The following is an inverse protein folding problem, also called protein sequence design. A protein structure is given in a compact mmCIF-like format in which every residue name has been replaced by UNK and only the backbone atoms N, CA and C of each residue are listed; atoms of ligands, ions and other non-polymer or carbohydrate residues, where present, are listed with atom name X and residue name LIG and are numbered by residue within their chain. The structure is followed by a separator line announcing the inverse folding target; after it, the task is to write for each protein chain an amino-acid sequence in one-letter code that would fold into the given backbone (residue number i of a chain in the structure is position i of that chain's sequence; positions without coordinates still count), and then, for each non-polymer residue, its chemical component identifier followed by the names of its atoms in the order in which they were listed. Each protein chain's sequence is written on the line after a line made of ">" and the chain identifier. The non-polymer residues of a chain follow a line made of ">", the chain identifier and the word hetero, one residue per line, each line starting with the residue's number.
data_IF_642879145620
#
_entry.id   IF_642879145620
#
_cell.length_a   1.000
_cell.length_b   1.000
_cell.length_c   1.000
_cell.angle_alpha   90.00
_cell.angle_beta   90.00
_cell.angle_gamma   90.00
#
_symmetry.space_group_name_H-M   'P 1'
#
loop_
_entity.id
_entity.type
_entity.pdbx_description
1 polymer ?
#
# COMPACT_ATOMS: atom_id res chain seq x y z
N UNK A 1 -6.53 -3.79 17.60
CA UNK A 1 -6.01 -2.42 16.37
C UNK A 1 -7.10 -2.42 15.10
N UNK A 2 -7.27 -0.84 15.19
CA UNK A 2 -7.42 -0.72 13.69
C UNK A 2 -6.43 -0.09 12.75
N UNK A 3 -6.87 -1.38 11.58
CA UNK A 3 -5.72 -1.85 10.44
C UNK A 3 -6.40 -1.42 9.68
N UNK A 4 -5.22 -0.02 8.32
CA UNK A 4 -5.84 0.20 7.13
C UNK A 4 -4.83 -0.57 6.04
N UNK A 5 -5.07 -0.99 5.16
CA UNK A 5 -4.53 -2.23 3.82
C UNK A 5 -5.04 -1.19 2.65
N UNK A 6 -3.66 -0.51 1.90
CA UNK A 6 -4.21 -0.17 0.36
C UNK A 6 -3.57 -1.01 -0.26
N UNK A 7 -4.79 -1.48 -1.26
CA UNK A 7 -4.63 -2.76 -2.28
C UNK A 7 -4.78 -2.08 -3.61
N UNK A 8 -3.72 -1.79 -4.71
CA UNK A 8 -3.94 -1.18 -5.94
C UNK A 8 -3.45 -1.82 -7.41
N UNK A 9 -3.68 -3.69 -7.06
CA UNK A 9 -3.45 -3.89 -8.23
C UNK A 9 -4.04 -5.58 -8.03
N UNK A 10 -4.60 -6.55 -8.59
CA UNK A 10 -5.01 -7.83 -8.76
C UNK A 10 -3.60 -8.74 -7.77
N UNK A 11 -2.62 -8.45 -8.12
CA UNK A 11 -1.82 -9.55 -7.50
C UNK A 11 -1.46 -9.13 -6.18
N UNK A 12 -1.33 -7.47 -5.71
CA UNK A 12 -1.98 -7.41 -4.70
C UNK A 12 -2.92 -7.73 -3.59
N UNK A 13 -4.18 -7.81 -4.37
CA UNK A 13 -5.50 -8.27 -3.79
C UNK A 13 -5.14 -9.83 -3.32
N UNK A 14 -4.63 -10.72 -4.47
CA UNK A 14 -4.23 -12.00 -4.38
C UNK A 14 -3.28 -12.21 -2.86
N UNK A 15 -2.26 -11.32 -2.53
CA UNK A 15 -1.25 -11.07 -1.75
C UNK A 15 -1.72 -11.03 -0.41
N UNK A 16 -2.88 -10.06 -0.49
CA UNK A 16 -3.68 -9.25 1.10
C UNK A 16 -4.15 -10.26 0.99
N UNK A 17 -4.77 -11.05 0.72
CA UNK A 17 -6.21 -11.63 1.00
C UNK A 17 -5.98 -12.74 2.27
N UNK A 18 -4.57 -13.53 2.25
CA UNK A 18 -4.97 -14.54 3.76
C UNK A 18 -4.11 -13.35 4.69
N UNK A 19 -3.64 -12.39 4.32
CA UNK A 19 -3.51 -11.41 5.54
C UNK A 19 -4.57 -10.97 6.45
N UNK A 20 -5.36 -10.34 5.07
CA UNK A 20 -6.82 -9.70 5.79
C UNK A 20 -7.46 -11.02 6.00
N UNK A 21 -7.80 -12.05 6.09
CA UNK A 21 -8.49 -13.46 6.35
C UNK A 21 -7.70 -13.58 8.51
N UNK A 22 -6.10 -13.37 7.87
CA UNK A 22 -5.89 -13.77 9.50
C UNK A 22 -5.91 -12.42 10.34
N UNK A 23 -5.38 -11.76 10.01
CA UNK A 23 -5.87 -10.47 10.84
C UNK A 23 -6.90 -10.04 11.38
N UNK A 24 -7.97 -10.16 10.20
CA UNK A 24 -9.59 -10.17 10.68
C UNK A 24 -10.07 -10.59 12.13
N UNK A 25 -9.95 -11.71 12.12
CA UNK A 25 -9.99 -12.37 13.06
C UNK A 25 -10.23 -11.68 14.90
N UNK A 26 -8.92 -10.77 14.96
CA UNK A 26 -8.74 -10.39 15.95
C UNK A 26 -8.44 -8.99 16.01
N UNK A 27 -8.90 -8.26 14.52
CA UNK A 27 -8.47 -6.70 14.29
C UNK A 27 -9.13 -6.28 13.61
N UNK A 28 -9.77 -4.78 13.64
CA UNK A 28 -10.70 -4.01 12.40
C UNK A 28 -9.83 -3.90 11.13
N UNK A 29 -9.94 -4.14 10.13
CA UNK A 29 -9.12 -4.06 9.22
C UNK A 29 -10.40 -3.44 7.91
N UNK A 30 -9.56 -1.96 7.59
CA UNK A 30 -10.14 -1.44 6.24
C UNK A 30 -9.29 -1.20 4.92
N UNK A 31 -10.00 -2.17 3.80
CA UNK A 31 -9.30 -2.37 2.68
C UNK A 31 -9.86 -0.83 1.71
N UNK A 32 -9.07 -0.58 1.18
CA UNK A 32 -9.19 0.20 0.26
C UNK A 32 -8.56 0.05 -0.83
N UNK A 33 -8.74 0.61 -2.00
CA UNK A 33 -8.33 0.65 -3.32
C UNK A 33 -8.86 1.81 -4.40
N UNK A 34 -8.24 2.06 -5.44
CA UNK A 34 -8.15 3.05 -6.28
C UNK A 34 -9.52 1.85 -7.79
N UNK A 35 -10.14 2.92 -8.42
CA UNK A 35 -10.84 2.42 -9.29
C UNK A 35 -10.50 1.67 -10.38
N UNK A 36 -10.37 0.72 -10.47
CA UNK A 36 -9.20 -0.24 -11.68
C UNK A 36 -10.03 -1.62 -12.02
N UNK A 37 -10.84 -1.88 -13.26
CA UNK A 37 -11.55 -2.47 -13.46
C UNK A 37 -10.90 -4.00 -13.21
N UNK A 38 -9.70 -4.27 -13.17
CA UNK A 38 -9.34 -6.20 -13.09
C UNK A 38 -9.60 -6.28 -11.49
N UNK A 39 -9.08 -5.27 -10.61
CA UNK A 39 -9.11 -5.20 -9.07
C UNK A 39 -10.81 -5.36 -8.95
N UNK A 40 -11.36 -4.70 -9.16
CA UNK A 40 -12.65 -4.30 -9.58
C UNK A 40 -13.39 -5.55 -9.62
N UNK A 41 -13.03 -6.27 -10.78
CA UNK A 41 -13.74 -7.84 -11.10
C UNK A 41 -13.44 -8.87 -10.39
N UNK A 42 -12.04 -9.01 -9.55
CA UNK A 42 -11.80 -9.72 -8.99
C UNK A 42 -12.31 -9.47 -7.56
N UNK A 43 -12.08 -8.43 -7.07
CA UNK A 43 -12.93 -8.11 -5.73
C UNK A 43 -13.99 -8.85 -5.76
N UNK A 44 -14.53 -8.64 -6.52
CA UNK A 44 -16.18 -9.41 -6.53
C UNK A 44 -16.29 -10.75 -6.94
N UNK A 45 -15.40 -11.66 -7.72
CA UNK A 45 -14.96 -12.72 -7.95
C UNK A 45 -14.78 -13.45 -6.57
N UNK A 46 -13.64 -12.81 -5.65
CA UNK A 46 -12.69 -13.26 -4.19
C UNK A 46 -14.41 -12.99 -3.27
N UNK A 47 -14.75 -12.57 -3.56
CA UNK A 47 -16.21 -11.90 -2.37
C UNK A 47 -15.10 -10.81 -1.13
N UNK A 48 -14.07 -10.34 -2.04
CA UNK A 48 -13.20 -9.53 -0.82
C UNK A 48 -13.78 -8.29 -0.78
N UNK A 49 -13.59 -7.22 0.10
CA UNK A 49 -14.58 -6.17 0.90
C UNK A 49 -13.33 -5.39 0.54
N UNK A 50 -13.77 -4.40 -0.47
CA UNK A 50 -12.63 -3.38 -1.05
C UNK A 50 -13.39 -2.11 -1.30
N UNK A 51 -13.00 -1.18 -0.50
CA UNK A 51 -14.12 0.29 -0.44
C UNK A 51 -13.01 1.21 -1.51
N UNK A 52 -13.42 1.43 -2.82
CA UNK A 52 -12.76 1.85 -3.77
C UNK A 52 -12.90 3.62 -3.56
N UNK A 53 -11.44 4.21 -3.51
CA UNK A 53 -11.50 5.53 -3.20
C UNK A 53 -10.38 6.16 -4.43
N UNK A 54 -11.20 7.19 -5.20
CA UNK A 54 -10.02 7.92 -6.03
C UNK A 54 -10.03 6.69 -7.84
N UNK A 55 -9.39 6.95 -8.77
CA UNK A 55 -9.29 6.48 -10.21
C UNK A 55 -7.83 5.76 -10.38
N UNK A 56 -7.64 5.22 -11.37
CA UNK A 56 -6.18 4.88 -12.04
C UNK A 56 -6.13 6.16 -12.83
N UNK A 57 -5.05 6.86 -12.93
CA UNK A 57 -4.48 8.08 -13.90
C UNK A 57 -4.16 7.78 -15.18
N UNK A 58 -4.13 6.30 -15.42
CA UNK A 58 -3.60 6.28 -16.93
C UNK A 58 -1.97 6.62 -17.30
N UNK A 59 -1.53 6.42 -18.47
CA UNK A 59 -0.37 6.37 -19.00
C UNK A 59 0.53 7.70 -18.79
N UNK A 60 -0.61 8.77 -18.99
CA UNK A 60 0.08 9.75 -19.10
C UNK A 60 0.23 10.39 -17.72
N UNK A 61 1.54 10.92 -17.69
CA UNK A 61 2.21 11.71 -15.81
C UNK A 61 1.56 12.70 -15.02
N UNK A 62 1.33 13.85 -16.22
CA UNK A 62 0.01 14.69 -15.65
C UNK A 62 -0.88 14.33 -15.10
N UNK A 63 -2.14 13.16 -15.99
CA UNK A 63 -3.19 12.85 -15.27
C UNK A 63 -3.24 11.43 -13.66
N UNK A 64 -1.62 10.87 -14.07
CA UNK A 64 -1.34 10.60 -12.96
C UNK A 64 -1.36 11.23 -11.69
N UNK A 65 -0.50 12.41 -11.60
CA UNK A 65 -0.76 13.86 -10.99
C UNK A 65 -1.81 13.84 -10.39
N UNK A 66 -2.64 14.05 -11.35
CA UNK A 66 -4.15 14.60 -11.31
C UNK A 66 -5.33 13.70 -10.28
N UNK A 67 -4.92 12.29 -10.79
CA UNK A 67 -5.09 11.26 -9.75
C UNK A 67 -4.67 10.92 -8.49
N UNK A 68 -3.78 11.20 -8.48
CA UNK A 68 -3.19 10.52 -7.02
C UNK A 68 -3.33 11.72 -6.44
N UNK A 69 -3.25 13.23 -6.58
CA UNK A 69 -4.04 14.62 -5.87
C UNK A 69 -5.11 13.89 -5.38
N UNK A 70 -6.36 14.26 -6.24
CA UNK A 70 -7.80 13.90 -5.93
C UNK A 70 -7.87 12.76 -5.16
N UNK A 71 -6.85 11.73 -5.32
CA UNK A 71 -7.25 10.59 -4.36
C UNK A 71 -6.37 10.80 -2.96
N UNK A 72 -5.68 11.43 -2.59
CA UNK A 72 -4.54 11.80 -1.65
C UNK A 72 -6.16 12.82 -0.69
N UNK A 73 -6.35 13.81 -1.54
CA UNK A 73 -7.59 14.14 -0.60
C UNK A 73 -8.45 13.76 -0.07
N UNK A 74 -9.40 12.68 -0.91
CA UNK A 74 -10.91 11.68 -0.72
C UNK A 74 -10.22 11.05 0.75
N UNK A 75 -9.23 10.20 0.08
CA UNK A 75 -9.04 9.03 0.70
C UNK A 75 -8.17 9.26 2.44
N UNK A 76 -7.09 10.49 2.31
CA UNK A 76 -7.31 11.53 3.52
C UNK A 76 -8.62 11.32 4.71
N UNK A 77 -9.46 12.05 4.48
CA UNK A 77 -10.72 12.54 4.87
C UNK A 77 -11.09 10.75 5.28
N UNK A 78 -11.31 9.83 4.75
CA UNK A 78 -11.74 8.66 4.80
C UNK A 78 -10.85 7.70 6.27
N UNK A 79 -9.28 7.66 5.65
CA UNK A 79 -8.58 7.39 6.68
C UNK A 79 -8.94 7.58 8.49
N UNK A 80 -9.18 9.55 8.03
CA UNK A 80 -8.79 10.67 9.70
C UNK A 80 -10.28 9.75 10.39
N UNK A 81 -10.87 9.82 9.60
CA UNK A 81 -12.58 8.89 10.36
C UNK A 81 -12.27 7.48 10.75
N UNK A 82 -11.83 6.73 10.14
CA UNK A 82 -10.89 5.75 10.58
C UNK A 82 -10.62 5.59 11.61
N UNK A 83 -9.59 6.02 11.99
CA UNK A 83 -8.09 6.40 12.68
C UNK A 83 -7.59 4.84 12.64
N UNK A 84 -6.87 4.44 11.67
CA UNK A 84 -5.65 3.11 11.76
C UNK A 84 -4.92 3.46 12.83
N UNK A 85 -4.50 2.44 13.57
CA UNK A 85 -2.90 2.45 14.37
C UNK A 85 -1.61 2.31 13.47
N UNK A 86 -2.44 1.17 12.46
CA UNK A 86 -1.17 0.98 11.14
C UNK A 86 -1.82 0.51 9.72
N UNK A 87 -0.66 1.24 9.18
CA UNK A 87 -0.93 0.91 7.27
C UNK A 87 -0.24 0.01 6.88
N UNK A 88 -0.47 -0.58 6.38
CA UNK A 88 -0.01 -1.73 5.25
C UNK A 88 -0.46 -1.58 3.92
N UNK A 89 0.71 -1.65 2.89
CA UNK A 89 0.48 -1.68 1.60
C UNK A 89 1.47 -2.49 0.82
N UNK A 90 1.37 -2.31 -0.14
CA UNK A 90 2.06 -3.05 -1.50
C UNK A 90 2.95 -1.96 -2.28
N UNK A 91 3.44 -0.77 -2.03
CA UNK A 91 3.83 -0.10 -2.76
C UNK A 91 3.36 1.38 -3.42
N UNK A 92 2.15 1.71 -2.45
CA UNK A 92 0.85 2.84 -2.64
C UNK A 92 1.45 4.10 -1.90
N UNK A 93 2.34 5.25 -3.04
CA UNK A 93 2.59 6.75 -2.64
C UNK A 93 1.81 7.26 -2.16
N UNK A 94 0.32 7.09 -2.19
CA UNK A 94 -1.03 7.89 -1.44
C UNK A 94 -1.01 7.57 -0.31
N UNK A 95 -0.55 6.22 0.37
CA UNK A 95 -0.68 5.67 1.27
C UNK A 95 0.25 6.31 2.55
N UNK A 96 2.02 6.33 1.76
CA UNK A 96 2.89 6.64 2.25
C UNK A 96 3.04 7.96 2.57
N UNK A 97 2.33 8.94 1.13
CA UNK A 97 1.92 10.47 1.93
C UNK A 97 0.75 10.43 3.23
N UNK A 98 -0.45 9.96 3.02
CA UNK A 98 -1.32 9.84 4.30
C UNK A 98 -0.29 9.32 5.37
N UNK A 99 -0.23 8.54 5.63
CA UNK A 99 0.41 7.64 6.31
C UNK A 99 1.45 8.97 7.05
N UNK A 100 2.31 8.85 6.92
CA UNK A 100 2.78 10.21 6.98
C UNK A 100 2.68 11.45 7.65
N UNK A 101 2.03 11.90 6.57
CA UNK A 101 1.50 12.83 6.70
C UNK A 101 0.42 13.12 8.67
N UNK A 102 -0.54 11.95 8.49
CA UNK A 102 -1.03 11.47 10.11
C UNK A 102 -0.66 11.03 11.05
N UNK A 103 1.09 10.72 10.83
CA UNK A 103 1.49 10.13 11.64
C UNK A 103 1.19 8.84 12.32
N UNK A 104 1.02 7.95 10.94
CA UNK A 104 0.00 6.55 11.43
C UNK A 104 1.41 6.06 10.62
N UNK A 105 1.85 4.62 11.44
CA UNK A 105 2.30 3.21 11.39
C UNK A 105 3.05 2.81 9.99
N UNK A 106 3.67 3.09 9.29
CA UNK A 106 3.69 2.09 7.94
C UNK A 106 4.58 1.28 7.67
N UNK A 107 3.60 0.06 7.23
CA UNK A 107 4.23 -1.16 7.38
C UNK A 107 4.51 -1.32 5.64
N UNK A 108 5.24 -1.65 4.39
CA UNK A 108 4.90 -1.79 3.35
C UNK A 108 5.70 -3.24 2.92
N UNK A 109 5.00 -3.71 1.98
CA UNK A 109 5.80 -4.98 1.12
C UNK A 109 6.14 -4.06 -0.08
N UNK A 110 7.38 -4.76 -0.52
CA UNK A 110 7.70 -4.52 -2.23
C UNK A 110 8.94 -5.72 -2.32
N UNK A 111 8.22 -6.24 -3.81
CA UNK A 111 9.21 -6.84 -4.43
C UNK A 111 10.01 -6.00 -6.04
N UNK A 112 10.07 -5.16 -6.38
CA UNK A 112 10.18 -4.44 -7.22
C UNK A 112 10.94 -3.04 -7.07
N UNK A 113 12.28 -3.18 -6.65
CA UNK A 113 12.97 -2.01 -6.57
C UNK A 113 13.31 -1.68 -7.62
N UNK A 114 13.03 -1.79 -9.19
CA UNK A 114 12.79 -1.14 -10.01
C UNK A 114 11.95 0.26 -10.48
N UNK A 115 11.16 -0.34 -9.89
CA UNK A 115 9.79 0.65 -9.75
C UNK A 115 10.44 2.76 -9.46
N UNK A 116 11.49 3.23 -9.87
CA UNK A 116 11.97 4.19 -8.90
C UNK A 116 11.15 5.37 -8.58
N UNK A 117 10.12 5.70 -9.35
CA UNK A 117 8.78 6.43 -8.95
C UNK A 117 8.20 6.29 -7.49
N UNK A 118 8.13 5.03 -7.03
CA UNK A 118 6.82 4.64 -6.23
C UNK A 118 8.02 4.21 -5.14
N UNK A 119 9.11 3.72 -5.35
CA UNK A 119 10.91 3.92 -4.34
C UNK A 119 10.77 5.02 -3.77
N UNK A 120 11.29 6.31 -4.62
CA UNK A 120 11.45 7.44 -4.25
C UNK A 120 9.99 8.34 -3.32
N UNK A 121 9.10 7.53 -3.73
CA UNK A 121 7.60 8.40 -3.09
C UNK A 121 7.05 7.77 -2.12
N UNK A 122 7.53 6.90 -1.76
CA UNK A 122 7.55 5.55 -0.18
C UNK A 122 8.55 5.71 0.69
N UNK A 123 9.50 5.25 0.23
CA UNK A 123 10.54 4.01 1.11
C UNK A 123 11.09 5.25 1.97
N UNK A 124 11.40 6.57 1.86
CA UNK A 124 11.98 7.74 2.99
C UNK A 124 10.55 7.83 4.02
N UNK A 125 9.28 7.69 3.91
CA UNK A 125 7.97 7.86 4.34
C UNK A 125 7.35 6.88 5.35
N UNK A 126 7.92 4.96 5.17
CA UNK A 126 7.50 4.09 5.81
C UNK A 126 8.54 3.80 7.02
N UNK A 127 8.16 3.19 8.03
CA UNK A 127 8.56 2.62 9.57
C UNK A 127 9.25 1.23 8.77
N UNK A 128 8.62 0.67 8.17
CA UNK A 128 9.59 -1.25 7.71
C UNK A 128 8.95 -1.42 6.29
N UNK A 129 10.28 -1.83 5.84
CA UNK A 129 9.76 -2.57 4.49
C UNK A 129 10.06 -4.16 4.69
N UNK A 130 9.36 -4.87 3.90
CA UNK A 130 9.52 -6.20 4.03
C UNK A 130 9.57 -6.67 2.77
N UNK A 131 10.96 -7.43 2.40
CA UNK A 131 10.88 -8.05 0.74
C UNK A 131 11.44 -9.53 1.00
N UNK A 132 10.73 -9.95 -0.31
CA UNK A 132 11.19 -11.16 -0.31
C UNK A 132 12.82 -11.49 -0.18
N UNK A 133 13.60 -12.38 0.62
CA UNK A 133 15.00 -12.75 0.88
C UNK A 133 16.05 -12.91 -0.25
N UNK A 134 15.23 -13.28 -1.36
CA UNK A 134 16.53 -12.99 -2.63
C UNK A 134 16.91 -11.92 -3.22
N UNK A 135 16.22 -10.36 -2.96
CA UNK A 135 16.01 -9.54 -2.95
C UNK A 135 17.48 -8.92 -2.26
N UNK A 136 19.05 -8.28 -2.27
CA UNK A 136 19.61 -7.58 -1.67
C UNK A 136 18.68 -6.40 -0.99
N UNK A 137 18.79 -6.55 0.41
CA UNK A 137 18.60 -4.92 1.38
C UNK A 137 18.97 -3.29 0.64
N UNK A 138 20.66 -3.58 -0.06
CA UNK A 138 20.78 -2.27 -0.78
C UNK A 138 19.93 -2.32 -1.54
N UNK A 139 19.54 -2.80 -2.51
CA UNK A 139 18.62 -2.33 -4.15
C UNK A 139 17.58 -1.48 -3.78
N UNK A 140 17.13 -1.32 -1.69
CA UNK A 140 15.72 -0.36 -1.23
C UNK A 140 16.70 0.48 -0.78
N UNK A 141 17.72 0.42 -0.22
CA UNK A 141 18.48 1.07 1.07
C UNK A 141 18.74 2.14 0.49
N UNK A 142 19.44 2.16 -0.99
CA UNK A 142 19.53 3.79 -1.57
C UNK A 142 18.49 5.08 -2.18
N UNK A 143 17.51 4.36 -1.57
CA UNK A 143 15.95 5.40 -1.71
C UNK A 143 16.00 5.92 -0.54
N UNK A 144 16.43 5.45 0.75
CA UNK A 144 16.92 6.60 1.79
C UNK A 144 15.55 5.80 2.90
N UNK A 145 15.64 4.58 2.69
CA UNK A 145 15.10 3.47 3.86
C UNK A 145 16.64 2.99 4.69
N UNK A 146 16.85 2.58 5.84
CA UNK A 146 17.52 2.16 6.44
C UNK A 146 17.49 0.71 6.67
N UNK A 147 18.70 -0.17 6.24
CA UNK A 147 18.67 -1.40 6.21
C UNK A 147 18.23 -2.75 7.48
N UNK A 148 18.35 -1.66 8.59
CA UNK A 148 17.84 -2.27 9.78
C UNK A 148 16.38 -2.00 9.51
N UNK A 149 15.67 -1.46 8.93
CA UNK A 149 14.15 -1.57 9.18
C UNK A 149 13.48 -2.01 7.81
N UNK A 150 14.44 -2.57 7.10
CA UNK A 150 14.34 -3.63 5.94
C UNK A 150 14.09 -5.02 6.42
N UNK A 151 13.12 -5.90 6.28
CA UNK A 151 13.31 -7.32 6.89
C UNK A 151 12.80 -7.83 5.54
N UNK A 152 13.48 -9.36 5.54
CA UNK A 152 13.77 -10.04 4.77
C UNK A 152 12.76 -11.72 4.89
N UNK A 153 11.65 -11.59 4.34
CA UNK A 153 11.24 -12.85 4.46
C UNK A 153 11.04 -14.14 3.02
N UNK A 154 11.12 -15.69 3.41
CA UNK A 154 10.99 -16.12 2.66
C UNK A 154 9.75 -16.18 1.86
N UNK A 155 9.54 -15.95 0.94
CA UNK A 155 8.72 -15.85 -0.54
C UNK A 155 8.10 -17.48 -0.38
N UNK A 156 7.24 -18.33 -0.49
CA UNK A 156 6.49 -19.04 -1.20
C UNK A 156 6.72 -19.04 -2.89
#
# INVERSE_FOLDING_TARGET
>A
MKIWIDILTPKQLLFSEPIVERLGKKHNILCTSRKYEEVSKLAKIRHFDLVFVGKHGGGNKKNKLKASIERIDKLSKKIQKFEPEVVISFGSPEAARISFGLGIKHIMFCDSPHANAVMRLTLPLIQKLLIPYVIPKKEFSKYGINEKDIVQYKAI
#
